data_IF_947266214171
#
_entry.id   IF_947266214171
#
_cell.length_a   1.000
_cell.length_b   1.000
_cell.length_c   1.000
_cell.angle_alpha   90.00
_cell.angle_beta   90.00
_cell.angle_gamma   90.00
#
_symmetry.space_group_name_H-M   'P 1'
#
loop_
_entity.id
_entity.type
_entity.pdbx_description
1 polymer ?
#
# COMPACT_ATOMS: atom_id res chain seq x y z
N UNK A 1 11.56 -11.96 2.45
CA UNK A 1 10.75 -11.72 2.94
C UNK A 1 9.98 -10.17 2.68
N UNK A 2 8.77 -10.22 2.24
CA UNK A 2 8.34 -8.67 1.84
C UNK A 2 7.98 -7.55 2.74
N UNK A 3 8.50 -6.81 2.85
CA UNK A 3 8.36 -5.73 3.89
C UNK A 3 7.97 -5.04 3.60
N UNK A 4 6.70 -3.83 4.40
CA UNK A 4 6.13 -3.00 3.93
C UNK A 4 6.15 -2.24 3.14
N UNK A 5 7.63 -1.75 3.31
CA UNK A 5 8.69 -0.71 3.27
C UNK A 5 9.68 -1.73 2.23
N UNK A 6 9.93 -0.85 1.00
CA UNK A 6 11.32 -1.33 0.84
C UNK A 6 12.52 -0.99 1.63
N UNK A 7 13.06 -1.26 2.53
CA UNK A 7 13.87 -1.39 3.04
C UNK A 7 15.14 -1.57 2.84
N UNK A 8 15.43 -2.38 1.48
CA UNK A 8 16.75 -2.26 0.99
C UNK A 8 16.92 -0.80 0.67
N UNK A 9 16.36 -0.39 -0.08
CA UNK A 9 16.01 0.54 -1.15
C UNK A 9 16.35 1.85 -0.33
N UNK A 10 15.43 2.27 0.77
CA UNK A 10 15.72 3.15 2.08
C UNK A 10 17.07 2.86 2.24
N UNK A 11 17.69 2.03 2.68
CA UNK A 11 19.07 1.56 3.28
C UNK A 11 20.02 1.83 2.47
N UNK A 12 19.89 1.95 1.16
CA UNK A 12 20.52 2.18 -0.29
C UNK A 12 20.56 3.99 0.02
N UNK A 13 19.55 4.35 -0.20
CA UNK A 13 19.29 6.02 -0.16
C UNK A 13 19.56 6.28 0.97
N UNK A 14 19.36 6.09 2.66
CA UNK A 14 20.69 6.52 3.44
C UNK A 14 22.12 6.39 3.31
N UNK A 15 22.48 5.30 2.74
CA UNK A 15 23.89 5.53 2.38
C UNK A 15 24.36 6.52 1.30
N UNK A 16 23.59 6.36 0.05
CA UNK A 16 23.74 7.09 -0.77
C UNK A 16 23.66 8.51 -0.07
N UNK A 17 23.38 9.21 0.11
CA UNK A 17 23.16 10.41 1.15
C UNK A 17 23.90 10.81 2.45
N UNK A 18 24.52 9.34 2.71
CA UNK A 18 25.63 9.52 3.66
C UNK A 18 27.15 10.39 3.19
N UNK A 19 27.13 10.69 2.01
CA UNK A 19 28.19 11.32 1.56
C UNK A 19 28.20 13.00 1.74
N UNK A 20 26.84 13.12 1.98
CA UNK A 20 26.79 15.01 2.23
C UNK A 20 27.06 15.62 3.43
N UNK A 21 26.30 14.19 4.72
CA UNK A 21 26.24 14.40 6.20
C UNK A 21 27.32 14.39 6.72
N UNK A 22 28.32 13.48 6.53
CA UNK A 22 29.87 13.17 7.16
C UNK A 22 30.73 14.28 6.75
N UNK A 23 30.47 14.99 5.09
CA UNK A 23 31.03 16.54 5.28
C UNK A 23 30.93 17.59 5.93
N UNK A 24 29.01 17.79 6.00
CA UNK A 24 28.62 18.97 6.76
C UNK A 24 28.56 18.61 7.91
N UNK A 25 28.86 18.05 8.64
CA UNK A 25 28.73 17.52 10.27
C UNK A 25 29.41 16.70 11.37
N UNK A 26 30.55 16.34 10.18
CA UNK A 26 31.70 15.20 10.93
C UNK A 26 31.59 13.91 11.48
N UNK A 27 30.32 13.24 11.12
CA UNK A 27 29.88 12.23 11.99
C UNK A 27 29.06 11.21 11.46
N UNK A 28 29.90 9.98 10.94
CA UNK A 28 29.90 9.01 9.82
C UNK A 28 29.07 7.65 10.66
N UNK A 29 29.05 8.01 11.66
CA UNK A 29 27.89 7.03 12.84
C UNK A 29 26.55 7.06 12.82
N UNK A 30 25.82 8.43 11.98
CA UNK A 30 24.60 8.50 12.16
C UNK A 30 24.08 7.33 11.11
N UNK A 31 24.56 7.51 9.78
CA UNK A 31 23.80 6.30 9.04
C UNK A 31 24.30 5.02 9.20
N UNK A 32 25.25 4.45 9.95
CA UNK A 32 25.10 3.25 10.85
C UNK A 32 24.24 2.86 11.84
N UNK A 33 24.05 3.83 12.56
CA UNK A 33 22.77 3.70 13.69
C UNK A 33 21.06 3.72 12.89
N UNK A 34 21.01 4.42 11.90
CA UNK A 34 19.69 4.49 10.56
C UNK A 34 19.71 3.33 10.32
N UNK A 35 20.58 2.66 9.62
CA UNK A 35 20.61 1.24 8.92
C UNK A 35 20.25 0.20 10.01
N UNK A 36 20.95 0.47 11.37
CA UNK A 36 20.21 -0.51 11.76
C UNK A 36 19.69 -0.64 12.87
N UNK A 37 18.41 0.77 12.56
CA UNK A 37 17.31 0.83 13.16
C UNK A 37 16.58 0.04 11.94
N UNK A 38 16.31 0.37 10.91
CA UNK A 38 15.78 0.15 9.66
C UNK A 38 16.26 -1.59 9.57
N UNK A 39 17.55 -1.97 9.46
CA UNK A 39 17.02 -3.28 9.30
C UNK A 39 16.33 -4.13 10.52
N UNK A 40 16.09 -3.61 11.89
CA UNK A 40 15.97 -4.80 12.66
C UNK A 40 13.99 -4.31 13.02
N UNK A 41 13.59 -3.58 12.51
CA UNK A 41 12.56 -3.22 12.62
C UNK A 41 11.31 -4.38 12.21
N UNK A 42 10.40 -4.29 12.92
CA UNK A 42 9.17 -5.67 12.64
C UNK A 42 8.74 -4.97 11.28
N UNK A 43 8.52 -5.83 10.42
CA UNK A 43 7.40 -5.64 9.70
C UNK A 43 6.00 -6.34 10.10
N UNK A 44 5.02 -5.79 9.78
CA UNK A 44 3.83 -6.15 9.90
C UNK A 44 3.30 -7.11 8.83
N UNK A 45 2.52 -7.74 9.03
CA UNK A 45 1.81 -8.91 8.05
C UNK A 45 0.87 -8.31 7.39
N UNK A 46 1.20 -7.89 6.38
CA UNK A 46 0.03 -6.72 5.45
C UNK A 46 0.06 -7.89 4.23
N UNK A 47 -1.43 -7.77 4.07
CA UNK A 47 -1.52 -8.47 2.81
C UNK A 47 -1.23 -7.43 1.61
N UNK A 48 -1.29 -8.21 0.33
CA UNK A 48 -1.01 -7.07 -0.87
C UNK A 48 -2.39 -6.34 -1.08
N UNK A 49 -1.85 -5.27 -1.39
CA UNK A 49 -3.54 -4.87 -2.23
C UNK A 49 -4.40 -5.54 -3.05
N UNK A 50 -5.20 -5.67 -2.53
CA UNK A 50 -6.45 -6.50 -3.66
C UNK A 50 -6.85 -5.57 -4.83
N UNK A 51 -6.86 -6.28 -5.94
CA UNK A 51 -7.46 -5.17 -7.28
C UNK A 51 -8.72 -5.88 -7.11
N UNK A 52 -9.91 -5.41 -7.88
CA UNK A 52 -11.19 -5.48 -7.92
C UNK A 52 -11.57 -4.46 -9.02
N UNK A 53 -12.86 -4.80 -9.29
CA UNK A 53 -14.02 -4.33 -10.39
C UNK A 53 -15.21 -3.88 -9.69
N UNK A 54 -15.59 -2.63 -10.17
CA UNK A 54 -17.17 -2.86 -9.69
C UNK A 54 -18.14 -3.44 -10.84
N UNK A 55 -18.49 -4.43 -11.01
CA UNK A 55 -19.66 -5.29 -12.00
C UNK A 55 -20.84 -4.98 -11.97
N UNK A 56 -21.68 -3.96 -13.10
CA UNK A 56 -22.80 -3.39 -12.70
C UNK A 56 -24.01 -4.92 -12.83
N UNK A 57 -24.90 -5.07 -11.48
CA UNK A 57 -25.78 -5.64 -11.30
C UNK A 57 -26.82 -5.70 -12.78
N UNK A 58 -27.68 -6.82 -13.20
CA UNK A 58 -28.51 -7.14 -14.34
C UNK A 58 -29.45 -6.07 -14.53
N UNK A 59 -29.22 -5.74 -15.93
CA UNK A 59 -29.52 -4.78 -16.79
C UNK A 59 -31.38 -5.12 -15.98
N UNK A 60 -31.86 -3.90 -16.29
CA UNK A 60 -33.81 -4.25 -16.33
C UNK A 60 -34.22 -4.14 -14.62
N UNK A 61 -33.08 -4.81 -13.66
CA UNK A 61 -33.97 -4.91 -12.50
C UNK A 61 -33.39 -3.27 -11.73
N UNK A 62 -34.63 -2.45 -10.76
CA UNK A 62 -34.33 -1.14 -10.34
C UNK A 62 -33.37 -1.31 -9.03
N UNK A 63 -32.48 -0.93 -8.59
CA UNK A 63 -31.54 -1.28 -7.45
C UNK A 63 -31.41 -0.02 -6.52
N UNK A 64 -31.65 0.38 -5.41
CA UNK A 64 -31.01 1.29 -4.64
C UNK A 64 -30.08 1.67 -5.24
N UNK A 65 -29.38 3.33 -5.19
CA UNK A 65 -28.28 4.18 -5.51
C UNK A 65 -27.28 3.47 -5.51
N UNK A 66 -27.24 2.75 -3.86
CA UNK A 66 -26.37 2.20 -3.24
C UNK A 66 -25.75 0.90 -3.37
N UNK A 67 -26.54 0.13 -4.11
CA UNK A 67 -26.41 -1.29 -4.89
C UNK A 67 -26.43 -2.14 -5.83
N UNK A 68 -25.68 -0.47 -6.66
CA UNK A 68 -25.86 -0.74 -8.40
C UNK A 68 -24.26 -1.53 -8.93
N UNK A 69 -23.43 -1.95 -7.84
CA UNK A 69 -22.82 -2.45 -8.15
C UNK A 69 -22.01 -3.81 -7.54
N UNK A 70 -21.48 -4.27 -7.73
CA UNK A 70 -20.68 -6.30 -7.33
C UNK A 70 -19.46 -6.09 -7.46
N UNK A 71 -18.98 -6.29 -6.11
CA UNK A 71 -17.11 -6.62 -5.93
C UNK A 71 -17.00 -7.85 -6.80
N UNK A 72 -15.96 -7.89 -7.91
CA UNK A 72 -15.41 -8.98 -8.30
C UNK A 72 -14.91 -9.65 -7.22
N UNK A 73 -14.24 -9.48 -6.11
CA UNK A 73 -13.37 -10.15 -5.49
C UNK A 73 -14.02 -10.64 -4.43
N UNK A 74 -15.59 -10.24 -3.57
CA UNK A 74 -15.91 -10.66 -2.70
C UNK A 74 -17.45 -10.93 -2.62
N UNK A 75 -18.01 -10.48 -4.16
CA UNK A 75 -19.14 -10.25 -4.10
C UNK A 75 -20.12 -9.31 -3.81
N UNK A 76 -19.47 -8.51 -2.40
CA UNK A 76 -20.31 -7.25 -1.86
C UNK A 76 -20.96 -6.12 -2.77
N UNK A 77 -21.88 -5.38 -2.05
CA UNK A 77 -22.74 -4.56 -3.01
C UNK A 77 -22.83 -3.12 -2.27
N UNK A 78 -21.98 -2.30 -3.66
CA UNK A 78 -22.03 -1.38 -3.31
C UNK A 78 -22.15 -0.04 -4.22
N UNK A 79 -22.31 0.57 -4.20
CA UNK A 79 -21.92 2.28 -5.09
C UNK A 79 -20.45 2.05 -5.44
N UNK A 80 -20.53 2.97 -6.50
CA UNK A 80 -19.11 3.11 -7.47
C UNK A 80 -18.01 3.43 -6.11
N UNK A 81 -17.69 2.95 -5.08
CA UNK A 81 -16.01 3.69 -4.25
C UNK A 81 -14.86 2.97 -4.68
N UNK A 82 -14.14 4.18 -4.41
CA UNK A 82 -12.80 3.61 -4.45
C UNK A 82 -12.29 2.09 -4.19
N UNK A 83 -12.81 1.81 -2.96
CA UNK A 83 -12.46 0.50 -2.34
C UNK A 83 -13.58 0.27 -2.07
N UNK A 84 -13.81 -1.22 -1.85
CA UNK A 84 -15.08 -2.24 -1.37
C UNK A 84 -14.74 -2.27 0.18
N UNK A 85 -15.98 -1.70 0.56
CA UNK A 85 -16.27 -1.63 2.17
C UNK A 85 -16.18 -3.06 2.72
N UNK A 86 -16.22 -3.63 2.02
CA UNK A 86 -16.00 -5.46 2.72
C UNK A 86 -14.63 -6.23 2.99
N UNK A 87 -14.27 -6.19 1.21
CA UNK A 87 -12.70 -6.93 1.36
C UNK A 87 -11.81 -5.77 2.00
N UNK A 88 -12.08 -4.68 1.18
CA UNK A 88 -10.75 -3.42 1.33
C UNK A 88 -10.77 -3.48 -0.18
N UNK A 89 -10.16 -4.61 -1.30
CA UNK A 89 -10.09 -4.20 -2.28
C UNK A 89 -9.84 -2.51 -3.20
N UNK A 90 -8.83 -2.63 -3.39
CA UNK A 90 -9.18 -1.13 -4.31
C UNK A 90 -9.68 -1.33 -5.64
N UNK A 91 -10.58 -0.02 -5.99
CA UNK A 91 -11.52 -0.56 -7.35
C UNK A 91 -10.82 0.11 -8.65
N UNK A 92 -9.96 -0.51 -9.57
CA UNK A 92 -9.75 0.17 -10.73
C UNK A 92 -10.73 1.20 -11.13
N UNK A 93 -10.10 2.03 -11.60
CA UNK A 93 -10.73 2.67 -12.80
C UNK A 93 -11.32 1.72 -13.73
N UNK A 94 -12.40 2.06 -14.61
CA UNK A 94 -12.90 1.03 -15.95
C UNK A 94 -12.21 1.98 -17.10
#
# INVERSE_FOLDING_TARGET
MTRLIDADALITAVLKNAIDYAVVFGNADMHRLLVRVIAHQPTIDAEPVRHGKWMPREEGKVYPFWERYTCSECGEHSDDKRYCPNCGARMDEV
#
